data_IF_808236517501
#
_entry.id   IF_808236517501
#
_cell.length_a   1.000
_cell.length_b   1.000
_cell.length_c   1.000
_cell.angle_alpha   90.00
_cell.angle_beta   90.00
_cell.angle_gamma   90.00
#
_symmetry.space_group_name_H-M   'P 1'
#
loop_
_entity.id
_entity.type
_entity.pdbx_description
1 polymer ?
#
# COMPACT_ATOMS: atom_id res chain seq x y z
N UNK A 1 -5.80 -11.27 18.63
CA UNK A 1 -4.67 -10.51 17.96
C UNK A 1 -5.35 -9.94 16.24
N UNK A 2 -4.61 -8.55 16.00
CA UNK A 2 -4.80 -8.02 14.91
C UNK A 2 -3.08 -8.44 14.14
N UNK A 3 -3.68 -8.85 13.25
CA UNK A 3 -2.25 -9.24 12.16
C UNK A 3 -2.31 -8.37 11.36
N UNK A 4 -1.12 -7.52 11.26
CA UNK A 4 -0.68 -6.20 10.48
C UNK A 4 -0.56 -6.71 8.80
N UNK A 5 -0.85 -6.41 7.80
CA UNK A 5 -0.71 -6.62 6.53
C UNK A 5 1.06 -6.51 6.24
N UNK A 6 2.04 -7.78 5.77
CA UNK A 6 3.11 -7.65 5.27
C UNK A 6 3.57 -7.13 3.85
N UNK A 7 4.31 -6.18 4.07
CA UNK A 7 4.56 -5.84 2.30
C UNK A 7 6.51 -5.95 2.20
N UNK A 8 6.12 -6.48 0.70
CA UNK A 8 8.11 -6.25 0.28
C UNK A 8 8.05 -4.79 0.22
N UNK A 9 9.48 -4.49 0.61
CA UNK A 9 9.87 -3.51 0.66
C UNK A 9 10.23 -2.67 -0.91
N UNK A 10 9.06 -1.33 -0.67
CA UNK A 10 9.47 -0.53 -2.01
C UNK A 10 10.43 -0.45 -2.91
N UNK A 11 11.69 -0.74 -2.66
CA UNK A 11 12.69 -0.65 -3.37
C UNK A 11 13.25 -2.04 -3.92
N UNK A 12 12.67 -3.27 -3.74
CA UNK A 12 12.48 -4.60 -4.40
C UNK A 12 11.29 -4.70 -5.07
N UNK A 13 10.73 -4.32 -5.12
CA UNK A 13 9.23 -4.06 -6.83
C UNK A 13 10.06 -3.33 -7.67
N UNK A 14 8.78 -4.17 -8.61
CA UNK A 14 8.70 -2.87 -9.75
C UNK A 14 8.19 -1.79 -10.02
N UNK A 15 8.07 -1.35 -10.54
CA UNK A 15 7.32 0.27 -10.83
C UNK A 15 5.59 -0.60 -11.34
N UNK A 16 5.56 -1.70 -12.22
CA UNK A 16 4.06 -2.33 -12.40
C UNK A 16 3.30 -2.62 -10.99
N UNK A 17 4.52 -3.40 -10.56
CA UNK A 17 4.00 -3.84 -9.03
C UNK A 17 3.36 -3.03 -8.14
N UNK A 18 4.33 -1.83 -7.95
CA UNK A 18 4.14 -0.70 -7.18
C UNK A 18 2.85 0.20 -7.61
N UNK A 19 2.48 -0.09 -8.64
CA UNK A 19 0.85 0.47 -9.06
C UNK A 19 0.16 0.11 -8.65
N UNK A 20 0.51 -1.60 -8.95
CA UNK A 20 -0.75 -2.84 -8.70
C UNK A 20 -1.37 -2.58 -7.23
N UNK A 21 -0.61 -2.58 -6.84
CA UNK A 21 -0.37 -2.34 -5.04
C UNK A 21 -1.28 -1.49 -4.49
N UNK A 22 -1.10 -0.28 -5.17
CA UNK A 22 -1.74 1.35 -4.86
C UNK A 22 -3.05 0.99 -5.38
N UNK A 23 -3.54 -0.02 -6.64
CA UNK A 23 -4.46 -0.06 -6.96
C UNK A 23 -5.52 -0.74 -5.73
N UNK A 24 -5.02 -1.77 -5.48
CA UNK A 24 -5.35 -2.62 -4.76
C UNK A 24 -5.66 -1.79 -3.31
N UNK A 25 -4.65 -1.59 -2.80
CA UNK A 25 -4.64 -0.79 -1.55
C UNK A 25 -5.95 0.26 -1.70
N UNK A 26 -6.35 1.09 -2.71
CA UNK A 26 -7.50 2.06 -3.01
C UNK A 26 -8.64 1.39 -2.85
N UNK A 27 -8.56 -0.01 -3.44
CA UNK A 27 -9.72 -0.83 -3.65
C UNK A 27 -10.01 -1.09 -1.97
N UNK A 28 -8.97 -1.21 -1.14
CA UNK A 28 -9.68 -1.96 0.25
C UNK A 28 -10.04 -0.77 1.09
N UNK A 29 -9.07 0.47 0.80
CA UNK A 29 -9.70 1.45 1.91
C UNK A 29 -11.04 2.05 1.26
N UNK A 30 -12.00 1.64 -0.06
CA UNK A 30 -13.07 2.03 -0.24
C UNK A 30 -14.03 1.03 0.60
N UNK A 31 -13.34 -0.10 1.48
CA UNK A 31 -14.33 -0.98 1.89
C UNK A 31 -14.85 -0.49 3.48
N UNK A 32 -16.27 -0.56 3.42
CA UNK A 32 -16.47 0.15 4.73
C UNK A 32 -16.29 -1.10 5.78
N UNK A 33 -15.84 -1.66 6.04
CA UNK A 33 -15.27 -3.18 6.23
C UNK A 33 -14.10 -2.87 7.11
N UNK A 34 -13.18 -1.84 6.74
CA UNK A 34 -11.87 -1.73 6.91
C UNK A 34 -11.66 -1.15 7.92
N UNK A 35 -10.52 -2.30 9.10
CA UNK A 35 -10.50 -1.67 10.23
C UNK A 35 -9.44 -0.58 10.08
N UNK A 36 -9.40 0.76 11.49
CA UNK A 36 -8.75 1.62 11.83
C UNK A 36 -6.98 1.39 11.54
N UNK A 37 -6.59 0.12 12.30
CA UNK A 37 -5.40 -0.51 12.27
C UNK A 37 -4.93 -0.65 10.77
N UNK A 38 -6.04 -1.41 10.51
CA UNK A 38 -5.74 -1.77 8.52
C UNK A 38 -5.41 -0.73 7.64
N UNK A 39 -6.43 0.22 7.86
CA UNK A 39 -6.36 1.80 7.23
C UNK A 39 -5.05 2.52 7.38
N UNK A 40 -4.39 2.83 8.75
CA UNK A 40 -3.49 3.25 9.21
C UNK A 40 -2.16 2.88 7.99
N UNK A 41 -2.19 1.18 8.23
CA UNK A 41 -1.32 0.21 7.25
C UNK A 41 -1.21 0.59 6.39
N UNK A 42 -2.48 1.00 5.30
CA UNK A 42 -2.54 1.06 4.30
C UNK A 42 -2.37 2.26 4.00
N UNK A 43 -2.48 2.97 4.68
CA UNK A 43 -1.96 5.22 4.07
C UNK A 43 -0.48 4.91 4.24
N UNK A 44 0.12 4.12 5.68
CA UNK A 44 1.68 4.52 5.11
C UNK A 44 1.90 3.75 3.91
N UNK A 45 2.11 2.51 3.57
CA UNK A 45 2.39 1.88 2.28
C UNK A 45 2.14 2.47 1.28
N UNK A 46 0.63 3.15 1.07
CA UNK A 46 0.44 4.10 -0.07
C UNK A 46 1.21 5.21 -0.39
N UNK A 47 1.56 5.54 0.63
CA UNK A 47 2.56 6.71 0.71
C UNK A 47 3.69 6.43 0.40
N UNK A 48 4.62 5.33 0.93
CA UNK A 48 5.89 5.00 0.29
C UNK A 48 5.79 4.04 -1.20
N UNK A 49 4.33 4.01 -1.74
CA UNK A 49 4.59 3.34 -2.99
C UNK A 49 4.45 4.75 -3.84
N UNK A 50 3.79 5.60 -3.58
CA UNK A 50 3.73 7.12 -4.23
C UNK A 50 4.91 7.70 -4.29
N UNK A 51 5.90 7.72 -3.09
CA UNK A 51 7.03 8.47 -3.30
C UNK A 51 8.00 7.53 -3.79
N UNK A 52 7.87 6.03 -4.14
CA UNK A 52 8.68 5.01 -4.81
C UNK A 52 8.84 5.02 -6.62
N UNK A 53 7.45 5.80 -6.58
CA UNK A 53 6.75 5.66 -7.82
C UNK A 53 7.34 7.21 -8.64
N UNK A 54 7.64 8.25 -7.70
CA UNK A 54 7.86 9.21 -8.39
C UNK A 54 9.34 9.52 -8.02
N UNK A 55 10.19 8.59 -7.63
CA UNK A 55 11.60 8.92 -7.42
C UNK A 55 12.04 8.18 -8.28
N UNK A 56 11.38 7.36 -9.11
CA UNK A 56 11.60 6.46 -10.60
C UNK A 56 11.00 7.08 -11.71
N UNK A 57 10.80 8.49 -11.78
CA UNK A 57 10.14 9.02 -12.95
C UNK A 57 11.24 9.69 -13.58
#
# INVERSE_FOLDING_TARGET
MIQQPTFTPVSEISYNQAITELEEIMKRMQSDALDIDLLAAYTRRATELIAECRRRL
#
